data_IF_951295591042
#
_entry.id   IF_951295591042
#
_cell.length_a   1.000
_cell.length_b   1.000
_cell.length_c   1.000
_cell.angle_alpha   90.00
_cell.angle_beta   90.00
_cell.angle_gamma   90.00
#
_symmetry.space_group_name_H-M   'P 1'
#
loop_
_entity.id
_entity.type
_entity.pdbx_description
1 polymer ?
#
# COMPACT_ATOMS: atom_id res chain seq x y z
N UNK A 1 0.78 9.77 -11.85
CA UNK A 1 1.68 8.15 -11.87
C UNK A 1 1.66 7.92 -13.50
N UNK A 2 1.76 8.25 -14.44
CA UNK A 2 2.32 7.64 -16.07
C UNK A 2 3.68 6.67 -15.56
N UNK A 3 3.12 5.04 -15.42
CA UNK A 3 3.98 4.27 -15.55
C UNK A 3 3.49 3.67 -16.88
N UNK A 4 5.01 3.29 -17.43
CA UNK A 4 4.49 2.41 -18.68
C UNK A 4 4.42 1.18 -18.35
N UNK A 5 4.13 0.58 -19.40
CA UNK A 5 3.52 -0.95 -19.09
C UNK A 5 4.99 -2.02 -18.89
N UNK A 6 6.37 -1.45 -19.30
CA UNK A 6 7.36 -1.90 -18.76
C UNK A 6 7.94 -1.72 -17.05
N UNK A 7 7.08 -1.21 -16.38
CA UNK A 7 7.49 -0.94 -15.03
C UNK A 7 8.41 0.06 -14.60
N UNK A 8 7.99 1.22 -15.91
CA UNK A 8 9.21 2.76 -15.97
C UNK A 8 8.24 3.90 -15.48
N UNK A 9 9.18 4.62 -14.20
CA UNK A 9 8.40 5.58 -13.50
C UNK A 9 8.74 6.95 -14.43
N UNK A 10 8.01 7.82 -14.80
CA UNK A 10 8.51 9.13 -15.56
C UNK A 10 8.59 10.19 -14.83
N UNK A 11 7.66 9.67 -13.80
CA UNK A 11 7.26 11.01 -12.86
C UNK A 11 8.16 11.78 -12.08
N UNK A 12 8.25 13.29 -12.64
CA UNK A 12 9.18 14.42 -11.73
C UNK A 12 8.96 14.65 -10.63
N UNK A 13 7.57 14.71 -9.99
CA UNK A 13 7.19 15.27 -9.02
C UNK A 13 7.41 14.68 -7.63
N UNK A 14 7.75 15.71 -6.60
CA UNK A 14 8.02 15.45 -5.21
C UNK A 14 7.05 14.93 -3.93
N UNK A 15 7.50 14.31 -3.12
CA UNK A 15 6.60 14.23 -2.38
C UNK A 15 7.27 14.43 -0.65
N UNK A 16 7.68 15.56 -0.58
CA UNK A 16 8.47 16.05 0.40
C UNK A 16 6.90 16.70 1.78
N UNK A 17 7.47 16.07 2.75
CA UNK A 17 6.37 15.92 3.64
C UNK A 17 4.96 15.52 3.74
N UNK A 18 4.82 14.81 2.78
CA UNK A 18 3.59 13.70 2.80
C UNK A 18 3.75 12.45 3.70
N UNK A 19 2.57 11.87 4.41
CA UNK A 19 2.85 10.66 5.12
C UNK A 19 2.06 9.91 3.55
N UNK A 20 2.73 8.20 3.63
CA UNK A 20 2.16 7.32 3.03
C UNK A 20 2.32 6.11 3.68
N UNK A 21 1.18 5.36 3.65
CA UNK A 21 0.43 4.15 4.38
C UNK A 21 0.79 3.34 3.43
N UNK A 22 1.69 2.14 3.29
CA UNK A 22 1.59 1.33 2.26
C UNK A 22 1.31 -0.31 3.26
N UNK A 23 0.70 -1.31 2.99
CA UNK A 23 0.50 -2.87 3.12
C UNK A 23 0.73 -3.41 2.66
N UNK A 24 2.14 -4.48 3.27
CA UNK A 24 2.46 -5.54 2.94
C UNK A 24 3.54 -5.00 1.92
N UNK A 25 4.70 -3.96 2.46
CA UNK A 25 5.77 -3.13 1.69
C UNK A 25 7.22 -3.73 1.90
N UNK A 26 7.22 -5.34 2.62
CA UNK A 26 8.25 -6.24 2.75
C UNK A 26 9.04 -6.84 1.85
N UNK A 27 7.95 -6.99 0.45
CA UNK A 27 8.64 -7.35 -0.60
C UNK A 27 8.37 -7.03 -2.33
N UNK A 28 8.52 -7.36 -3.19
CA UNK A 28 8.20 -7.12 -4.47
C UNK A 28 7.60 -5.65 -4.64
N UNK A 29 6.17 -5.51 -5.43
CA UNK A 29 5.93 -4.26 -5.15
C UNK A 29 6.07 -3.29 -4.02
N UNK A 30 5.73 -3.43 -3.39
CA UNK A 30 5.03 -3.19 -1.96
C UNK A 30 6.81 -2.43 -1.58
N UNK A 31 7.56 -2.83 -1.50
CA UNK A 31 8.82 -2.47 -1.37
C UNK A 31 9.50 -1.58 -1.98
N UNK A 32 9.58 -1.52 -3.40
CA UNK A 32 10.03 -1.26 -4.80
C UNK A 32 8.92 0.42 -4.84
N UNK A 33 7.61 0.04 -4.14
CA UNK A 33 7.09 1.56 -3.96
C UNK A 33 7.57 2.11 -2.96
N UNK A 34 7.76 1.55 -1.62
CA UNK A 34 8.08 2.17 -0.45
C UNK A 34 9.87 2.94 -0.86
N UNK A 35 10.22 2.16 -1.37
CA UNK A 35 12.11 2.71 -1.87
C UNK A 35 11.28 4.23 -3.21
N UNK A 36 10.64 4.06 -3.71
CA UNK A 36 10.86 4.91 -4.84
C UNK A 36 10.43 6.13 -4.69
N UNK A 37 8.95 5.85 -3.33
CA UNK A 37 8.17 7.41 -2.71
C UNK A 37 9.31 7.59 -1.69
N UNK A 38 10.21 7.32 -1.05
CA UNK A 38 10.84 7.62 -0.05
C UNK A 38 12.28 8.51 -0.74
N UNK A 39 12.75 8.18 -2.22
CA UNK A 39 13.71 8.76 -2.92
C UNK A 39 12.81 9.97 -2.75
N UNK A 40 11.45 10.10 -3.54
CA UNK A 40 10.74 11.38 -3.91
C UNK A 40 10.63 12.10 -2.27
N UNK A 41 10.75 11.92 -1.02
CA UNK A 41 10.91 13.28 -0.27
C UNK A 41 9.70 12.56 1.09
N UNK A 42 8.85 11.51 0.42
CA UNK A 42 8.26 10.68 1.31
C UNK A 42 8.25 10.34 2.68
N UNK A 43 7.40 10.24 3.61
CA UNK A 43 7.78 9.54 5.01
C UNK A 43 6.75 8.11 4.75
N UNK A 44 7.41 7.64 4.78
CA UNK A 44 6.00 5.54 4.88
C UNK A 44 6.20 4.92 5.81
N UNK A 45 4.99 4.59 5.84
CA UNK A 45 4.83 3.49 6.79
C UNK A 45 4.61 2.29 5.84
N UNK A 46 5.65 1.63 6.47
CA UNK A 46 5.93 0.13 6.16
C UNK A 46 4.51 -0.73 6.95
N UNK A 47 3.34 -0.75 6.14
CA UNK A 47 2.44 -1.64 7.33
C UNK A 47 2.14 -3.41 7.24
N UNK A 48 3.17 -3.89 7.55
CA UNK A 48 3.56 -5.48 7.55
C UNK A 48 2.72 -6.09 8.76
N UNK A 49 2.47 -7.79 7.88
CA UNK A 49 2.26 -8.72 9.17
C UNK A 49 3.55 -9.13 9.92
N UNK A 50 4.96 -9.11 9.13
CA UNK A 50 5.74 -9.84 9.81
C UNK A 50 7.06 -8.79 9.95
N UNK A 51 6.85 -8.28 11.11
CA UNK A 51 8.06 -7.27 11.22
C UNK A 51 9.60 -7.43 10.79
N UNK A 52 10.26 -8.73 11.33
CA UNK A 52 11.63 -8.93 11.14
C UNK A 52 11.72 -9.24 9.57
N UNK A 53 11.00 -9.68 8.42
CA UNK A 53 11.00 -8.72 7.24
C UNK A 53 10.69 -7.79 6.71
N UNK A 54 9.76 -6.99 7.03
CA UNK A 54 9.90 -5.46 7.19
C UNK A 54 11.08 -4.86 7.29
N UNK A 55 11.86 -5.14 8.41
CA UNK A 55 13.26 -4.55 9.16
C UNK A 55 14.28 -5.01 8.12
N UNK A 56 14.26 -6.24 7.41
CA UNK A 56 15.29 -7.30 6.75
C UNK A 56 14.65 -6.08 5.09
N UNK A 57 13.80 -5.71 4.45
CA UNK A 57 13.62 -5.17 3.73
C UNK A 57 13.69 -3.65 3.78
N UNK A 58 13.51 -2.84 4.77
CA UNK A 58 14.06 -1.52 4.77
C UNK A 58 15.61 -1.55 5.14
N UNK A 59 16.62 -2.31 5.86
CA UNK A 59 17.41 -2.60 5.57
C UNK A 59 18.09 -2.49 4.15
N UNK A 60 17.62 -3.52 3.46
CA UNK A 60 17.79 -3.52 2.22
C UNK A 60 17.71 -2.09 1.32
N UNK A 61 16.47 -1.71 1.28
CA UNK A 61 16.31 -0.34 0.74
C UNK A 61 17.16 0.74 1.17
N UNK A 62 17.75 1.06 2.28
CA UNK A 62 18.61 1.42 3.01
C UNK A 62 20.21 1.36 2.12
N UNK A 63 20.53 -0.02 2.17
CA UNK A 63 21.46 -0.42 1.17
C UNK A 63 21.35 -0.54 -0.28
N UNK A 64 20.86 -0.44 -0.70
CA UNK A 64 20.59 0.21 -2.10
C UNK A 64 20.20 1.65 -2.71
N UNK A 65 19.43 2.15 -1.66
CA UNK A 65 19.26 3.96 -1.53
C UNK A 65 19.50 4.73 -0.57
N UNK A 66 19.96 4.60 0.84
CA UNK A 66 20.81 5.24 1.53
C UNK A 66 21.62 6.54 1.31
N UNK A 67 22.11 7.29 2.53
CA UNK A 67 22.62 8.26 1.95
C UNK A 67 24.24 7.60 2.33
N UNK A 68 25.32 8.26 1.89
CA UNK A 68 26.36 7.80 1.16
C UNK A 68 26.47 6.42 0.04
N UNK A 69 25.43 6.23 -0.49
CA UNK A 69 25.55 5.07 -1.40
C UNK A 69 26.07 5.37 -2.78
N UNK A 70 26.66 4.87 -3.09
CA UNK A 70 27.47 5.83 -4.73
C UNK A 70 26.35 5.61 -5.95
N UNK A 71 25.59 4.46 -6.08
CA UNK A 71 24.52 4.38 -6.79
C UNK A 71 22.89 4.73 -6.50
N UNK A 72 22.97 5.34 -5.52
CA UNK A 72 21.71 5.87 -4.63
C UNK A 72 20.70 6.74 -5.61
N UNK A 73 21.34 7.28 -6.43
CA UNK A 73 20.73 8.35 -7.23
C UNK A 73 20.39 7.51 -8.64
N UNK A 74 20.64 6.66 -9.16
CA UNK A 74 21.36 6.32 -10.37
C UNK A 74 20.49 4.89 -10.54
N UNK A 75 20.57 4.19 -9.83
CA UNK A 75 19.84 2.74 -9.53
C UNK A 75 18.25 3.03 -10.25
N UNK A 76 17.98 1.78 -11.14
CA UNK A 76 16.79 1.98 -11.26
C UNK A 76 16.06 3.38 -11.66
N UNK A 77 16.84 4.25 -12.35
CA UNK A 77 16.17 5.21 -12.58
C UNK A 77 15.98 5.76 -14.44
N UNK A 78 15.08 5.91 -14.76
CA UNK A 78 14.44 5.49 -16.57
C UNK A 78 15.38 6.69 -17.30
N UNK A 79 15.38 7.96 -16.39
CA UNK A 79 16.21 9.09 -17.13
C UNK A 79 17.14 10.22 -16.55
N UNK A 80 17.56 10.77 -16.95
CA UNK A 80 18.41 12.10 -16.07
C UNK A 80 17.49 12.95 -15.26
N UNK A 81 16.18 13.16 -16.01
CA UNK A 81 15.23 14.22 -15.28
C UNK A 81 14.85 13.75 -14.28
N UNK A 82 14.44 12.43 -13.86
CA UNK A 82 13.74 11.65 -12.92
C UNK A 82 15.22 11.63 -11.88
N UNK A 83 15.84 11.38 -12.24
CA UNK A 83 17.47 11.33 -11.57
C UNK A 83 17.45 12.84 -10.49
N UNK A 84 17.51 13.69 -11.36
CA UNK A 84 17.55 14.94 -10.67
C UNK A 84 16.63 15.12 -9.40
N UNK A 85 15.18 14.87 -9.48
CA UNK A 85 14.38 15.27 -8.39
C UNK A 85 14.48 13.93 -7.50
N UNK A 86 15.73 12.99 -7.40
CA UNK A 86 15.40 11.82 -6.10
C UNK A 86 16.33 12.25 -4.96
N UNK A 87 16.02 11.97 -3.82
CA UNK A 87 17.30 12.43 -2.88
C UNK A 87 17.40 10.80 -2.54
N UNK A 88 18.49 10.34 -1.77
CA UNK A 88 18.68 9.17 -0.74
C UNK A 88 17.86 9.38 0.31
N UNK A 89 17.58 7.72 0.60
CA UNK A 89 16.42 7.33 1.26
C UNK A 89 17.36 7.77 3.28
N UNK A 90 16.34 7.97 3.80
CA UNK A 90 16.63 8.22 5.49
C UNK A 90 16.43 7.36 5.97
N UNK A 91 16.97 6.17 7.23
CA UNK A 91 16.09 5.14 8.35
C UNK A 91 14.73 5.82 8.38
N UNK A 92 15.17 7.40 8.95
CA UNK A 92 13.79 7.61 9.61
C UNK A 92 12.77 7.88 9.17
N UNK A 93 13.22 8.09 7.50
CA UNK A 93 11.53 8.19 6.43
C UNK A 93 10.74 6.99 6.17
N UNK A 94 11.34 5.54 6.46
CA UNK A 94 11.02 4.03 6.53
C UNK A 94 10.24 3.81 8.29
N UNK A 95 9.33 3.94 8.26
CA UNK A 95 8.04 3.26 9.39
C UNK A 95 8.02 2.56 9.17
N UNK A 96 8.49 1.01 10.29
CA UNK A 96 7.37 0.06 10.43
C UNK A 96 6.61 0.08 11.53
N UNK A 97 4.95 -0.53 10.64
CA UNK A 97 4.12 -0.74 11.09
C UNK A 97 3.73 -2.58 11.26
N UNK A 98 3.24 -2.37 12.45
CA UNK A 98 2.57 -4.15 12.98
C UNK A 98 1.18 -3.82 12.07
N UNK A 99 1.28 -4.49 10.86
CA UNK A 99 -0.54 -4.55 10.16
C UNK A 99 -1.26 -6.13 9.85
N UNK A 100 -1.77 -6.80 10.50
CA UNK A 100 -2.22 -7.81 9.72
C UNK A 100 -3.80 -7.70 9.11
N UNK A 101 -3.79 -8.12 7.97
CA UNK A 101 -5.36 -7.63 7.17
C UNK A 101 -5.97 -8.81 7.21
N UNK A 102 -5.42 -9.87 8.08
CA UNK A 102 -6.17 -11.26 7.93
C UNK A 102 -7.32 -11.19 9.75
N UNK A 103 -6.90 -10.13 10.37
CA UNK A 103 -7.77 -9.60 11.84
C UNK A 103 -8.05 -8.27 12.02
N UNK A 104 -9.00 -8.42 12.04
CA UNK A 104 -10.22 -6.74 12.08
C UNK A 104 -9.63 -6.37 13.38
N UNK A 105 -9.05 -7.31 14.56
CA UNK A 105 -8.37 -6.61 15.51
C UNK A 105 -7.29 -6.15 15.59
N UNK A 106 -6.25 -6.37 14.61
CA UNK A 106 -4.75 -6.15 13.78
C UNK A 106 -5.24 -4.78 13.84
N UNK A 107 -5.68 -4.84 12.79
CA UNK A 107 -6.42 -3.43 11.69
C UNK A 107 -6.85 -2.11 12.35
N UNK A 108 -7.33 -2.22 13.82
CA UNK A 108 -7.90 -1.80 14.94
C UNK A 108 -7.21 -0.89 15.49
N UNK A 109 -6.04 -1.90 16.27
CA UNK A 109 -4.92 -1.91 16.92
C UNK A 109 -4.10 -0.75 15.60
N UNK A 110 -3.48 -0.78 14.61
CA UNK A 110 -3.02 -0.42 13.68
C UNK A 110 -3.24 1.38 13.84
N UNK A 111 -4.81 1.38 13.26
CA UNK A 111 -5.65 2.51 13.20
C UNK A 111 -5.24 3.14 14.42
N UNK A 112 -5.39 2.77 15.76
CA UNK A 112 -5.01 3.32 16.44
C UNK A 112 -3.96 3.78 17.28
N UNK A 113 -2.71 3.14 16.76
CA UNK A 113 -0.83 3.83 16.84
C UNK A 113 -1.04 4.61 15.62
N UNK A 114 -1.70 4.58 14.66
CA UNK A 114 -1.76 6.01 13.53
C UNK A 114 -2.07 7.25 14.30
N UNK A 115 -3.40 6.85 15.08
CA UNK A 115 -3.92 8.28 15.69
C UNK A 115 -3.36 8.64 17.37
N UNK A 116 -2.80 7.96 17.83
CA UNK A 116 -1.86 8.24 18.66
C UNK A 116 -0.66 8.99 18.18
N UNK A 117 0.02 8.64 17.05
CA UNK A 117 0.99 9.85 16.77
C UNK A 117 0.28 11.14 16.25
N UNK A 118 -0.62 11.19 16.19
CA UNK A 118 -1.60 12.83 15.51
C UNK A 118 -1.25 12.91 13.81
N UNK A 119 -0.60 11.81 13.58
CA UNK A 119 -0.19 11.74 11.85
C UNK A 119 -1.18 12.13 11.34
N UNK A 120 -1.00 12.97 10.07
CA UNK A 120 -2.08 12.91 9.48
C UNK A 120 -1.69 12.18 7.59
N UNK A 121 -2.73 11.31 7.06
CA UNK A 121 -2.38 10.40 6.37
C UNK A 121 -2.57 11.46 4.94
N UNK A 122 -1.62 11.08 4.43
CA UNK A 122 -1.77 11.75 2.24
C UNK A 122 -2.42 10.43 1.67
N UNK A 123 -1.47 10.12 1.66
CA UNK A 123 -1.54 8.52 0.77
C UNK A 123 -1.78 7.38 1.53
N UNK A 124 -2.95 6.27 1.19
CA UNK A 124 -2.98 4.91 1.62
C UNK A 124 -2.89 4.45 0.28
N UNK A 125 -1.95 3.33 0.58
CA UNK A 125 -1.79 2.18 -0.80
C UNK A 125 -2.25 1.01 -0.33
N UNK A 126 -3.26 0.72 -0.78
CA UNK A 126 -3.76 -0.97 -0.45
C UNK A 126 -3.36 -1.84 -1.44
N UNK A 127 -1.77 -2.09 -1.18
CA UNK A 127 -1.09 -3.46 -1.78
C UNK A 127 -1.51 -4.58 -1.17
N UNK A 128 -1.74 -4.85 -0.41
CA UNK A 128 -1.08 -6.20 0.64
C UNK A 128 -1.86 -7.04 -0.43
N UNK A 129 -1.47 -8.41 -0.31
CA UNK A 129 -2.18 -9.45 -0.72
C UNK A 129 -1.44 -11.04 -0.91
N UNK A 130 -2.40 -11.82 -0.43
CA UNK A 130 -2.30 -13.47 -0.51
C UNK A 130 -2.97 -13.97 -2.03
N UNK A 131 -2.56 -15.09 -3.18
CA UNK A 131 -2.86 -15.48 -3.63
C UNK A 131 -2.35 -17.07 -3.60
N UNK A 132 -2.98 -17.41 -4.11
CA UNK A 132 -2.99 -19.44 -4.51
C UNK A 132 -2.63 -20.15 -3.13
N UNK A 133 -3.07 -19.53 -2.13
CA UNK A 133 -3.32 -19.99 -0.52
C UNK A 133 -4.34 -21.04 -0.87
N UNK A 134 -3.74 -22.18 0.14
CA UNK A 134 -5.00 -23.13 0.43
C UNK A 134 -6.09 -22.74 1.09
N UNK A 135 -6.86 -23.51 1.43
CA UNK A 135 -8.12 -23.24 2.02
C UNK A 135 -8.02 -22.60 3.46
N UNK A 136 -8.08 -21.59 3.88
CA UNK A 136 -7.80 -21.12 5.41
C UNK A 136 -8.99 -19.81 5.55
N UNK A 137 -9.21 -20.00 7.16
CA UNK A 137 -9.75 -18.87 7.43
C UNK A 137 -9.03 -17.79 8.17
N UNK A 138 -9.81 -16.23 8.55
CA UNK A 138 -8.64 -15.29 8.74
C UNK A 138 -9.17 -15.43 10.71
N UNK A 139 -8.66 -14.73 11.08
CA UNK A 139 -9.01 -14.71 12.48
C UNK A 139 -10.56 -14.41 12.52
N UNK A 140 -11.09 -13.26 11.91
CA UNK A 140 -12.75 -13.12 11.84
C UNK A 140 -14.00 -14.31 11.13
N UNK A 141 -13.04 -15.29 10.86
CA UNK A 141 -13.82 -16.40 10.07
C UNK A 141 -14.60 -16.02 8.14
N UNK A 142 -13.41 -14.90 8.00
CA UNK A 142 -14.06 -15.35 6.71
C UNK A 142 -12.58 -15.93 5.71
N UNK A 143 -13.37 -16.48 4.23
CA UNK A 143 -12.17 -17.17 3.52
C UNK A 143 -10.98 -16.06 3.29
N UNK A 144 -10.15 -16.61 3.29
CA UNK A 144 -8.51 -15.78 3.42
C UNK A 144 -7.78 -14.86 2.48
N UNK A 145 -8.39 -15.37 0.89
CA UNK A 145 -8.24 -13.84 -0.02
C UNK A 145 -9.25 -12.72 0.53
N UNK A 146 -10.77 -13.13 0.67
CA UNK A 146 -11.75 -12.37 0.43
C UNK A 146 -11.53 -11.44 1.71
N UNK A 147 -11.03 -12.01 2.93
CA UNK A 147 -10.92 -11.41 3.86
C UNK A 147 -9.78 -10.74 4.07
N UNK A 148 -8.53 -10.88 3.64
CA UNK A 148 -7.31 -10.21 3.45
C UNK A 148 -7.48 -8.99 2.23
N UNK A 149 -7.76 -9.54 1.09
CA UNK A 149 -7.79 -8.62 0.07
C UNK A 149 -8.51 -7.93 -0.21
N UNK A 150 -9.17 -7.90 0.37
CA UNK A 150 -10.76 -7.25 0.45
C UNK A 150 -11.09 -6.61 1.76
N UNK A 151 -11.88 -7.47 2.27
CA UNK A 151 -12.38 -6.43 3.82
C UNK A 151 -11.41 -5.98 4.64
N UNK A 152 -10.42 -6.61 4.80
CA UNK A 152 -9.38 -6.17 5.61
C UNK A 152 -8.69 -4.38 5.16
N UNK A 153 -8.73 -4.52 3.53
CA UNK A 153 -8.66 -2.95 3.32
C UNK A 153 -9.61 -2.57 2.99
N UNK A 154 -10.92 -2.67 2.86
CA UNK A 154 -12.14 -1.97 2.93
C UNK A 154 -12.28 -1.34 4.59
N UNK A 155 -12.42 -2.41 5.63
CA UNK A 155 -12.04 -1.84 7.05
C UNK A 155 -11.10 -0.64 7.18
N UNK A 156 -9.29 -1.22 6.76
CA UNK A 156 -8.41 -0.40 7.08
C UNK A 156 -8.59 0.98 6.27
N UNK A 157 -9.56 1.55 5.27
CA UNK A 157 -9.52 2.38 4.34
C UNK A 157 -10.70 3.36 5.50
N UNK A 158 -11.71 2.78 5.81
CA UNK A 158 -12.84 3.31 6.19
C UNK A 158 -12.52 3.90 7.44
N UNK A 159 -11.64 3.78 8.43
CA UNK A 159 -11.25 3.56 9.75
C UNK A 159 -9.93 4.82 9.60
N UNK A 160 -9.14 4.85 8.54
CA UNK A 160 -8.31 6.11 8.21
C UNK A 160 -8.66 6.61 7.71
N UNK A 161 -10.08 7.12 6.94
CA UNK A 161 -10.57 8.18 6.58
C UNK A 161 -10.94 9.36 7.32
N UNK A 162 -11.50 9.52 8.36
CA UNK A 162 -10.68 10.52 9.66
C UNK A 162 -9.72 11.37 9.26
N UNK A 163 -8.50 10.21 9.35
CA UNK A 163 -7.03 10.54 9.44
C UNK A 163 -6.54 11.63 8.07
N UNK A 164 -7.49 10.92 7.13
CA UNK A 164 -7.10 11.57 5.89
C UNK A 164 -7.70 12.87 5.55
N UNK A 165 -8.83 12.57 5.75
CA UNK A 165 -9.44 14.20 5.87
C UNK A 165 -9.28 15.23 6.52
N UNK A 166 -8.45 14.73 7.47
CA UNK A 166 -7.48 16.14 8.27
C UNK A 166 -6.53 16.81 6.88
N UNK A 167 -6.59 15.81 5.88
CA UNK A 167 -5.33 16.66 5.18
C UNK A 167 -5.51 17.87 4.43
N UNK A 168 -5.31 19.22 4.79
CA UNK A 168 -5.93 20.63 3.40
C UNK A 168 -5.52 20.11 2.21
N UNK A 169 -4.59 19.21 1.92
CA UNK A 169 -4.26 18.70 0.34
C UNK A 169 -4.69 17.52 -0.06
N UNK A 170 -5.13 16.88 -1.39
CA UNK A 170 -5.41 16.29 -2.74
C UNK A 170 -4.37 15.22 -1.69
N UNK A 171 -5.51 13.94 -1.15
CA UNK A 171 -5.59 13.12 -0.08
C UNK A 171 -5.97 11.69 -1.26
N UNK A 172 -5.38 10.77 -1.60
CA UNK A 172 -5.63 9.87 -2.31
C UNK A 172 -5.57 8.10 -1.28
N UNK A 173 -6.72 7.69 -2.26
CA UNK A 173 -6.38 5.98 -1.66
C UNK A 173 -6.13 5.44 -3.01
N UNK A 174 -5.06 4.22 -3.38
CA UNK A 174 -4.75 3.68 -4.25
C UNK A 174 -4.84 2.22 -3.91
N UNK A 175 -5.81 1.52 -4.90
CA UNK A 175 -6.03 -0.05 -4.17
C UNK A 175 -5.22 -0.93 -5.47
N UNK A 176 -4.15 -1.53 -4.71
CA UNK A 176 -3.30 -2.73 -6.11
C UNK A 176 -4.32 -3.71 -6.71
N UNK A 177 -4.45 -4.27 -7.39
CA UNK A 177 -5.60 -4.65 -8.49
C UNK A 177 -4.76 -5.91 -9.66
N UNK A 178 -5.06 -7.13 -10.00
CA UNK A 178 -4.63 -7.63 -10.80
C UNK A 178 -5.64 -8.14 -12.00
N UNK A 179 -4.80 -8.28 -13.21
CA UNK A 179 -5.37 -8.84 -14.46
C UNK A 179 -6.55 -10.14 -14.46
N UNK A 180 -5.97 -10.73 -13.00
CA UNK A 180 -6.82 -11.85 -12.53
C UNK A 180 -8.54 -11.21 -12.55
N UNK A 181 -9.09 -10.27 -12.11
CA UNK A 181 -10.13 -9.48 -11.83
C UNK A 181 -10.59 -9.47 -13.31
N UNK A 182 -10.18 -9.69 -14.72
CA UNK A 182 -11.06 -9.48 -16.12
C UNK A 182 -11.83 -11.22 -16.11
N UNK A 183 -11.58 -12.45 -15.31
CA UNK A 183 -11.70 -13.92 -15.55
C UNK A 183 -12.62 -13.66 -14.25
N UNK A 184 -13.07 -12.91 -13.75
CA UNK A 184 -14.24 -13.13 -12.56
C UNK A 184 -15.37 -12.24 -12.42
N UNK A 185 -16.39 -13.28 -12.27
CA UNK A 185 -17.83 -12.71 -11.74
C UNK A 185 -18.32 -12.53 -10.40
N UNK A 186 -18.41 -11.43 -9.68
CA UNK A 186 -18.95 -11.30 -8.38
C UNK A 186 -20.28 -11.81 -8.09
N UNK A 187 -20.67 -12.68 -7.67
CA UNK A 187 -21.68 -13.69 -7.63
C UNK A 187 -21.95 -13.37 -5.54
N UNK A 188 -22.66 -12.50 -5.81
CA UNK A 188 -23.12 -12.18 -4.08
C UNK A 188 -24.29 -13.40 -4.12
N UNK A 189 -24.05 -14.07 -3.03
CA UNK A 189 -25.20 -15.44 -2.94
C UNK A 189 -25.94 -15.07 -1.91
N UNK A 190 -27.35 -14.20 -1.26
CA UNK A 190 -27.93 -14.18 -0.69
C UNK A 190 -28.06 -15.28 -0.24
N UNK A 191 -28.03 -15.95 1.59
CA UNK A 191 -28.06 -17.06 2.09
C UNK A 191 -27.25 -18.38 1.48
N UNK A 192 -26.56 -18.59 2.97
CA UNK A 192 -25.87 -19.83 3.56
C UNK A 192 -25.27 -20.74 1.96
N UNK A 193 -23.91 -20.83 3.04
CA UNK A 193 -22.74 -21.33 2.56
C UNK A 193 -23.18 -23.25 1.57
N UNK A 194 -22.15 -22.70 0.37
CA UNK A 194 -21.54 -24.07 -0.11
C UNK A 194 -20.72 -23.99 -1.23
N UNK A 195 -19.52 -24.08 -1.23
CA UNK A 195 -17.97 -23.93 -1.74
C UNK A 195 -18.30 -24.11 -3.27
N UNK A 196 -18.08 -23.30 -3.63
CA UNK A 196 -17.21 -23.43 -5.21
C UNK A 196 -16.07 -21.91 -6.00
N UNK A 197 -15.09 -22.44 -6.03
CA UNK A 197 -13.87 -21.82 -6.21
C UNK A 197 -14.65 -20.64 -8.34
N UNK A 198 -14.25 -19.15 -7.54
CA UNK A 198 -13.02 -18.26 -8.08
C UNK A 198 -13.82 -17.34 -7.38
N UNK A 199 -12.61 -16.05 -7.69
CA UNK A 199 -13.04 -14.40 -7.62
C UNK A 199 -12.91 -14.15 -5.84
N UNK A 200 -12.11 -13.43 -5.92
CA UNK A 200 -11.94 -12.14 -5.69
C UNK A 200 -11.10 -11.23 -5.67
N UNK A 201 -11.51 -10.28 -7.17
CA UNK A 201 -10.75 -8.82 -7.14
C UNK A 201 -12.27 -7.62 -7.33
N UNK A 202 -12.31 -7.44 -6.59
CA UNK A 202 -13.92 -6.39 -6.73
C UNK A 202 -13.60 -5.16 -6.58
N UNK A 203 -14.08 -4.36 -8.03
CA UNK A 203 -13.90 -3.23 -8.69
C UNK A 203 -13.55 -2.09 -7.37
N UNK A 204 -12.88 -0.94 -7.33
CA UNK A 204 -12.60 0.01 -6.73
C UNK A 204 -12.53 1.30 -8.22
N UNK A 205 -13.90 1.33 -8.34
CA UNK A 205 -14.11 2.75 -9.35
C UNK A 205 -15.32 3.56 -8.86
N UNK A 206 -14.82 4.33 -7.69
CA UNK A 206 -15.51 5.24 -7.38
C UNK A 206 -15.05 6.53 -8.49
N UNK A 207 -16.35 6.51 -9.25
CA UNK A 207 -16.48 7.70 -10.30
C UNK A 207 -17.16 9.02 -9.33
N UNK A 208 -16.20 10.14 -9.29
CA UNK A 208 -15.90 11.21 -8.34
C UNK A 208 -16.79 12.07 -9.87
N UNK A 209 -17.94 11.68 -10.16
CA UNK A 209 -18.50 13.18 -11.14
C UNK A 209 -19.02 14.36 -10.83
N UNK A 210 -18.26 15.43 -10.77
CA UNK A 210 -17.74 16.84 -10.14
C UNK A 210 -19.18 17.18 -9.60
N UNK A 211 -19.12 18.23 -8.59
CA UNK A 211 -20.01 19.30 -8.87
C UNK A 211 -19.76 20.30 -9.78
N UNK A 212 -20.68 20.55 -10.81
CA UNK A 212 -20.60 22.32 -11.68
C UNK A 212 -21.99 22.36 -11.73
N UNK A 213 -22.06 23.51 -10.82
CA UNK A 213 -23.91 24.13 -10.49
C UNK A 213 -24.97 23.92 -10.02
#
# INVERSE_FOLDING_TARGET
>A
MRCSSAGKCYETGRLDGKLVVITGANSGIGRETAAELARRGATVIMACRDIEKAEAAKADIIADYGTGQPTALTKNVVNSEVGKILSAVKSEQLIIEKLDLSSFKSIREFVQRVRDRGQKIDILINNAGVMFCPYMQTADGFEMQVGTNHLGHFLLTELLLPEMNRSSKRTRVIILSSKAHLQTKVIMLSSCISILFILTYLKSAIRRSACAE
#
